data_IF_897806013680
#
_entry.id   IF_897806013680
#
_cell.length_a   1.000
_cell.length_b   1.000
_cell.length_c   1.000
_cell.angle_alpha   90.00
_cell.angle_beta   90.00
_cell.angle_gamma   90.00
#
_symmetry.space_group_name_H-M   'P 1'
#
loop_
_entity.id
_entity.type
_entity.pdbx_description
1 polymer ?
#
# COMPACT_ATOMS: atom_id res chain seq x y z
N UNK A 1 -40.43 13.60 1.86
CA UNK A 1 -39.18 14.60 2.55
C UNK A 1 -39.19 13.89 4.28
N UNK A 2 -40.02 13.44 4.81
CA UNK A 2 -39.24 12.81 5.82
C UNK A 2 -38.14 11.02 5.09
N UNK A 3 -38.89 11.09 4.32
CA UNK A 3 -37.96 9.32 4.31
C UNK A 3 -36.95 9.34 3.43
N UNK A 4 -36.63 10.62 2.83
CA UNK A 4 -35.16 11.06 1.95
C UNK A 4 -34.27 11.74 3.48
N UNK A 5 -34.77 11.93 4.23
CA UNK A 5 -34.10 12.74 5.77
C UNK A 5 -33.77 11.34 6.72
N UNK A 6 -34.10 10.06 6.02
CA UNK A 6 -33.74 8.95 6.91
C UNK A 6 -32.77 8.25 6.03
N UNK A 7 -33.01 8.62 5.03
CA UNK A 7 -32.18 7.64 3.80
C UNK A 7 -30.87 8.44 3.95
N UNK A 8 -30.70 9.92 4.00
CA UNK A 8 -29.47 10.59 4.39
C UNK A 8 -29.15 10.15 5.58
N UNK A 9 -29.97 10.60 6.67
CA UNK A 9 -29.52 9.99 8.23
C UNK A 9 -28.36 8.72 8.85
N UNK A 10 -28.99 7.47 7.79
CA UNK A 10 -28.43 6.33 7.68
C UNK A 10 -27.26 5.89 6.88
N UNK A 11 -27.26 6.68 5.78
CA UNK A 11 -25.84 6.86 4.87
C UNK A 11 -24.67 7.73 5.74
N UNK A 12 -25.23 9.29 5.70
CA UNK A 12 -23.92 9.92 7.34
C UNK A 12 -23.50 8.64 8.51
N UNK A 13 -24.47 8.16 9.35
CA UNK A 13 -24.28 7.21 10.30
C UNK A 13 -23.10 6.12 9.51
N UNK A 14 -23.18 5.56 8.60
CA UNK A 14 -22.73 4.23 7.80
C UNK A 14 -21.17 5.46 7.76
N UNK A 15 -20.99 6.08 6.93
CA UNK A 15 -19.40 6.65 6.69
C UNK A 15 -18.96 7.21 7.95
N UNK A 16 -19.56 8.14 8.82
CA UNK A 16 -18.83 8.14 10.37
C UNK A 16 -18.31 6.59 11.35
N UNK A 17 -19.00 5.48 11.35
CA UNK A 17 -19.12 4.58 11.39
C UNK A 17 -17.79 3.82 10.47
N UNK A 18 -17.70 3.98 9.25
CA UNK A 18 -16.35 3.61 8.71
C UNK A 18 -14.88 4.77 9.11
N UNK A 19 -15.53 5.35 9.11
CA UNK A 19 -14.07 6.34 9.32
C UNK A 19 -13.30 5.99 10.60
N UNK A 20 -14.34 5.90 11.47
CA UNK A 20 -13.46 5.74 13.04
C UNK A 20 -13.21 4.49 12.68
N UNK A 21 -13.84 3.63 12.02
CA UNK A 21 -13.27 2.04 12.02
C UNK A 21 -11.89 2.30 11.12
N UNK A 22 -11.65 3.20 10.03
CA UNK A 22 -10.42 2.97 9.17
C UNK A 22 -9.46 3.92 10.40
N UNK A 23 -9.82 4.98 11.05
CA UNK A 23 -9.22 5.53 11.92
C UNK A 23 -8.60 5.06 12.92
N UNK A 24 -9.00 4.22 13.77
CA UNK A 24 -9.28 2.65 14.92
C UNK A 24 -8.26 1.70 14.25
N UNK A 25 -7.82 1.26 12.59
CA UNK A 25 -6.91 0.64 12.23
C UNK A 25 -6.08 1.16 11.76
N UNK A 26 -5.83 2.65 11.38
CA UNK A 26 -4.77 2.91 11.05
C UNK A 26 -3.57 3.43 12.53
N UNK A 27 -4.41 3.67 13.61
CA UNK A 27 -3.91 4.04 14.83
C UNK A 27 -3.06 3.11 15.21
N UNK A 28 -3.87 2.12 15.10
CA UNK A 28 -3.44 0.94 15.59
C UNK A 28 -2.04 0.26 14.67
N UNK A 29 -2.26 0.29 13.44
CA UNK A 29 -1.07 0.25 12.37
C UNK A 29 -0.24 0.81 12.27
N UNK A 30 -0.04 2.02 12.34
CA UNK A 30 0.89 3.39 12.04
C UNK A 30 1.22 3.16 13.21
N UNK A 31 1.32 2.48 14.68
CA UNK A 31 1.87 2.73 16.07
C UNK A 31 3.00 1.92 15.99
N UNK A 32 4.44 2.64 15.36
CA UNK A 32 5.55 1.63 16.09
C UNK A 32 5.57 1.29 14.76
N UNK A 33 5.04 1.89 13.68
CA UNK A 33 5.79 1.39 12.04
C UNK A 33 7.17 1.54 11.96
N UNK A 34 8.62 1.65 12.80
CA UNK A 34 9.45 1.87 12.32
C UNK A 34 10.71 0.69 13.05
N UNK A 35 9.74 -0.09 14.41
CA UNK A 35 9.96 -1.22 14.47
C UNK A 35 10.41 -2.50 14.21
N UNK A 36 10.44 -3.50 14.02
CA UNK A 36 12.05 -3.74 15.05
C UNK A 36 12.83 -3.12 14.03
N UNK A 37 12.84 -2.70 13.24
CA UNK A 37 13.87 -1.98 12.03
C UNK A 37 13.17 -2.67 10.95
N UNK A 38 14.11 -2.76 9.68
CA UNK A 38 14.14 -3.52 8.32
C UNK A 38 13.98 -4.31 8.38
N UNK A 39 12.70 -5.46 7.86
CA UNK A 39 13.18 -7.13 7.67
C UNK A 39 13.44 -7.01 6.21
N UNK A 40 13.78 -8.68 6.27
CA UNK A 40 14.81 -8.98 5.19
C UNK A 40 13.58 -8.98 4.20
N UNK A 41 12.25 -10.00 3.76
CA UNK A 41 11.15 -9.93 3.44
C UNK A 41 10.92 -8.05 2.82
N UNK A 42 11.22 -6.93 3.41
CA UNK A 42 10.76 -5.43 3.02
C UNK A 42 11.84 -5.01 2.38
N UNK A 43 13.28 -5.42 2.41
CA UNK A 43 14.51 -5.31 2.22
C UNK A 43 14.55 -5.75 0.44
N UNK A 44 13.88 -7.29 0.78
CA UNK A 44 14.77 -7.87 -0.91
C UNK A 44 13.53 -7.67 -1.75
N UNK A 45 12.47 -7.37 -1.30
CA UNK A 45 10.97 -7.42 -2.29
C UNK A 45 10.66 -6.34 -2.56
N UNK A 46 11.34 -5.01 -1.66
CA UNK A 46 11.05 -3.91 -1.89
C UNK A 46 11.96 -3.12 -1.95
N UNK A 47 12.70 -2.30 -0.51
CA UNK A 47 13.12 -1.45 -0.21
C UNK A 47 14.50 -1.27 -0.53
N UNK A 48 15.66 -2.54 -0.96
CA UNK A 48 16.42 -2.62 -1.35
C UNK A 48 16.48 -1.84 -3.05
N UNK A 49 15.69 -2.15 -3.67
CA UNK A 49 15.76 -2.01 -5.09
C UNK A 49 15.29 -0.24 -5.53
N UNK A 50 14.30 -0.19 -4.69
CA UNK A 50 13.62 1.23 -4.75
C UNK A 50 14.58 2.35 -4.25
N UNK A 51 15.09 2.06 -3.49
CA UNK A 51 16.45 3.04 -2.79
C UNK A 51 17.37 3.29 -4.17
N UNK A 52 17.85 2.03 -4.56
CA UNK A 52 18.47 1.98 -5.86
C UNK A 52 18.09 2.91 -6.75
N UNK A 53 16.80 2.38 -7.25
CA UNK A 53 15.96 3.02 -8.36
C UNK A 53 16.19 4.78 -7.47
N UNK A 54 15.46 5.30 -6.97
CA UNK A 54 15.26 6.88 -6.34
C UNK A 54 16.66 7.15 -6.54
N UNK A 55 18.01 6.84 -5.34
CA UNK A 55 19.53 7.42 -5.50
C UNK A 55 20.02 7.15 -6.73
N UNK A 56 20.01 6.69 -7.68
CA UNK A 56 20.89 6.39 -8.99
C UNK A 56 21.58 5.53 -8.80
N UNK A 57 22.15 4.56 -7.58
CA UNK A 57 22.85 3.38 -7.34
C UNK A 57 22.65 2.23 -8.55
N UNK A 58 23.69 1.11 -8.82
CA UNK A 58 23.33 0.26 -9.58
C UNK A 58 22.53 -0.50 -9.23
N UNK A 59 21.45 -1.07 -9.41
CA UNK A 59 20.41 -1.93 -9.30
C UNK A 59 20.91 -3.07 -9.29
N UNK A 60 20.64 -3.81 -7.80
CA UNK A 60 20.95 -5.10 -7.32
C UNK A 60 19.84 -6.16 -7.68
N UNK A 61 19.96 -6.18 -9.30
CA UNK A 61 19.39 -7.40 -9.90
C UNK A 61 19.31 -8.89 -9.71
N UNK A 62 17.86 -9.00 -9.17
CA UNK A 62 17.85 -10.82 -8.88
C UNK A 62 18.61 -11.47 -10.17
N UNK A 63 19.52 -12.32 -9.67
CA UNK A 63 20.09 -13.55 -10.99
C UNK A 63 20.14 -12.60 -12.25
N UNK A 64 20.54 -10.85 -11.94
CA UNK A 64 20.85 -10.49 -13.31
C UNK A 64 18.84 -10.09 -14.23
N UNK A 65 17.92 -10.79 -13.65
CA UNK A 65 16.90 -10.33 -14.25
C UNK A 65 16.34 -8.94 -13.81
N UNK A 66 16.85 -8.29 -15.40
CA UNK A 66 16.55 -6.84 -15.44
C UNK A 66 16.38 -6.34 -16.93
N UNK A 67 15.45 -5.47 -16.93
CA UNK A 67 15.28 -4.86 -18.20
C UNK A 67 15.95 -3.95 -18.51
N UNK A 68 16.96 -3.53 -19.13
CA UNK A 68 17.98 -1.85 -19.33
C UNK A 68 16.74 -1.66 -20.55
N UNK A 69 16.68 -0.02 -19.61
CA UNK A 69 15.64 0.90 -20.75
C UNK A 69 15.89 2.24 -20.06
N UNK A 70 16.07 3.41 -20.88
CA UNK A 70 16.68 4.45 -20.55
C UNK A 70 17.72 4.92 -20.04
N UNK A 71 18.76 3.93 -19.83
CA UNK A 71 20.59 3.80 -19.82
C UNK A 71 20.04 3.09 -18.50
N UNK A 72 19.25 2.83 -17.86
CA UNK A 72 19.65 2.44 -16.58
C UNK A 72 18.52 0.69 -16.58
N UNK A 73 19.05 0.16 -15.22
CA UNK A 73 18.77 -1.37 -15.30
C UNK A 73 17.20 -1.41 -14.60
N UNK A 74 16.38 -2.08 -14.86
CA UNK A 74 14.84 -1.93 -14.09
C UNK A 74 14.53 -3.24 -13.91
N UNK A 75 14.34 -3.68 -12.81
CA UNK A 75 14.55 -4.95 -11.78
C UNK A 75 12.82 -5.90 -12.44
N UNK A 76 13.09 -6.79 -12.73
CA UNK A 76 12.22 -7.74 -13.39
C UNK A 76 11.53 -8.29 -11.91
N UNK A 77 12.34 -8.84 -10.99
CA UNK A 77 12.08 -10.26 -10.23
C UNK A 77 13.33 -10.05 -9.00
N UNK A 78 12.50 -10.31 -8.10
CA UNK A 78 13.59 -10.18 -6.67
C UNK A 78 13.50 -11.46 -5.90
N UNK A 79 12.85 -12.25 -6.76
CA UNK A 79 12.92 -13.72 -5.87
C UNK A 79 12.53 -14.54 -7.36
N UNK A 80 12.41 -16.34 -7.40
CA UNK A 80 12.46 -16.91 -8.09
C UNK A 80 10.48 -17.01 -8.54
N UNK A 81 9.84 -16.82 -7.69
CA UNK A 81 8.81 -16.49 -7.59
C UNK A 81 7.96 -15.30 -7.25
N UNK A 82 8.49 -14.32 -7.13
CA UNK A 82 8.24 -12.91 -7.05
C UNK A 82 8.62 -12.16 -7.43
N UNK A 83 7.76 -10.75 -8.75
CA UNK A 83 7.96 -10.12 -9.45
C UNK A 83 8.07 -8.41 -8.99
N UNK A 84 9.00 -7.71 -9.15
CA UNK A 84 9.52 -6.11 -8.54
C UNK A 84 8.33 -5.65 -8.64
N UNK A 85 7.25 -5.83 -8.07
CA UNK A 85 5.98 -5.32 -8.36
C UNK A 85 5.78 -4.23 -6.75
N UNK A 86 6.05 -4.50 -5.94
CA UNK A 86 6.45 -3.67 -4.24
C UNK A 86 7.38 -2.79 -4.45
N UNK A 87 8.56 -3.13 -5.73
CA UNK A 87 9.43 -2.22 -5.71
C UNK A 87 9.04 -1.02 -6.44
N UNK A 88 8.43 -0.60 -7.83
CA UNK A 88 7.77 0.47 -8.08
C UNK A 88 6.73 0.50 -6.94
N UNK A 89 5.72 0.32 -6.49
CA UNK A 89 4.87 0.44 -5.77
C UNK A 89 5.19 1.38 -4.33
N UNK A 90 6.43 0.92 -3.61
CA UNK A 90 7.33 1.56 -2.76
C UNK A 90 7.78 2.91 -3.53
N UNK A 91 8.03 3.10 -5.01
CA UNK A 91 8.56 4.76 -5.45
C UNK A 91 8.04 5.65 -4.85
N UNK A 92 7.02 5.79 -4.95
CA UNK A 92 5.99 7.62 -4.71
C UNK A 92 6.18 7.74 -3.50
N UNK A 93 5.87 6.68 -2.24
CA UNK A 93 5.99 6.64 -0.96
C UNK A 93 7.43 6.93 -0.32
N UNK A 94 8.42 6.22 -1.09
CA UNK A 94 9.48 6.56 -0.61
C UNK A 94 10.12 8.25 -1.25
N UNK A 95 9.64 8.42 -2.09
CA UNK A 95 10.26 9.48 -2.85
C UNK A 95 9.92 11.03 -2.15
N UNK A 96 8.05 10.80 -2.04
CA UNK A 96 7.74 11.70 -1.42
C UNK A 96 7.89 12.02 0.05
N UNK A 97 8.01 11.20 0.79
CA UNK A 97 8.33 11.17 2.39
C UNK A 97 9.94 10.88 3.16
N UNK A 98 10.72 10.11 2.17
CA UNK A 98 12.16 9.91 2.17
C UNK A 98 12.44 8.55 2.17
N UNK A 99 13.39 7.80 2.34
CA UNK A 99 13.78 6.66 2.26
C UNK A 99 14.04 6.26 4.14
N UNK A 100 13.33 5.44 4.09
CA UNK A 100 13.42 4.91 5.44
C UNK A 100 12.46 3.81 5.61
N UNK A 101 12.70 2.71 7.15
CA UNK A 101 11.65 1.91 6.96
C UNK A 101 9.98 2.26 6.95
N UNK A 102 9.76 3.12 8.36
CA UNK A 102 8.46 3.89 8.22
C UNK A 102 7.80 3.98 6.78
N UNK A 103 8.74 5.01 5.81
CA UNK A 103 8.33 5.35 4.95
C UNK A 103 8.04 4.17 3.91
N UNK A 104 9.12 3.37 3.43
CA UNK A 104 8.27 1.94 3.17
C UNK A 104 6.98 1.41 2.97
N UNK A 105 7.01 1.31 4.48
CA UNK A 105 5.53 0.69 5.32
C UNK A 105 4.30 1.42 5.22
N UNK A 106 4.05 2.64 4.06
CA UNK A 106 3.68 3.28 4.21
C UNK A 106 2.85 2.41 2.97
N UNK A 107 3.16 1.97 2.12
CA UNK A 107 2.68 1.38 0.83
C UNK A 107 2.04 0.60 1.56
N UNK A 108 2.24 -0.56 2.31
CA UNK A 108 1.33 -1.56 2.97
C UNK A 108 0.02 -1.18 3.44
N UNK A 109 0.08 0.00 4.12
CA UNK A 109 -0.65 0.98 4.88
C UNK A 109 -1.91 0.82 4.00
N UNK A 110 -1.67 1.76 2.87
CA UNK A 110 -2.64 2.51 1.94
C UNK A 110 -3.21 1.54 1.04
N UNK A 111 -2.48 0.36 0.89
CA UNK A 111 -2.88 -0.83 0.05
C UNK A 111 -3.89 -1.22 0.75
N UNK A 112 -3.50 -1.54 2.42
CA UNK A 112 -4.42 -2.05 3.32
C UNK A 112 -5.97 -1.28 3.83
N UNK A 113 -5.68 -0.07 3.39
CA UNK A 113 -7.25 0.69 3.74
C UNK A 113 -7.88 1.03 2.03
N UNK A 114 -6.87 0.72 1.07
CA UNK A 114 -7.89 0.63 -0.80
C UNK A 114 -8.83 -0.73 -0.40
N UNK A 115 -7.78 -2.04 -0.08
CA UNK A 115 -8.51 -3.02 0.33
C UNK A 115 -9.79 -3.60 1.36
N UNK A 116 -9.66 -2.40 2.35
CA UNK A 116 -10.90 -2.76 3.16
C UNK A 116 -12.34 -1.47 2.84
N UNK A 117 -11.72 -0.70 2.25
CA UNK A 117 -12.79 0.39 1.36
C UNK A 117 -13.09 -0.69 0.44
N UNK A 118 -12.41 -1.09 -0.80
CA UNK A 118 -13.08 -2.09 -2.12
C UNK A 118 -13.68 -3.10 -1.13
N UNK A 119 -13.51 -3.60 0.25
CA UNK A 119 -14.07 -4.85 0.67
C UNK A 119 -15.81 -4.34 1.03
N UNK A 120 -15.57 -2.99 1.72
CA UNK A 120 -16.51 -2.75 2.20
C UNK A 120 -17.73 -2.54 1.28
N UNK A 121 -17.37 -2.09 -0.03
CA UNK A 121 -18.04 -1.65 -1.07
C UNK A 121 -18.83 -2.22 -1.63
N UNK A 122 -17.77 -3.93 -1.90
CA UNK A 122 -18.21 -4.76 -2.30
C UNK A 122 -19.02 -5.42 -1.78
N UNK A 123 -19.40 -5.60 -0.19
CA UNK A 123 -20.10 -6.47 0.67
C UNK A 123 -21.41 -5.53 0.64
N UNK A 124 -21.15 -3.95 0.60
CA UNK A 124 -22.76 -3.33 0.47
C UNK A 124 -23.18 -3.68 -0.74
N UNK A 125 -22.70 -3.70 -2.04
CA UNK A 125 -23.41 -3.65 -3.44
C UNK A 125 -23.85 -5.25 -3.50
N UNK A 126 -23.13 -5.92 -3.29
CA UNK A 126 -23.47 -7.63 -2.71
C UNK A 126 -24.66 -7.93 -2.13
N UNK A 127 -25.04 -7.39 -0.89
CA UNK A 127 -26.61 -6.87 0.11
C UNK A 127 -27.44 -6.30 -0.57
N UNK A 128 -27.18 -5.13 -1.07
CA UNK A 128 -28.38 -4.82 -2.12
C UNK A 128 -28.72 -5.35 -3.17
N UNK A 129 -27.82 -6.17 -3.77
CA UNK A 129 -28.48 -7.08 -4.75
C UNK A 129 -29.69 -8.29 -4.17
N UNK A 130 -29.36 -8.57 -2.98
CA UNK A 130 -30.39 -9.60 -2.17
C UNK A 130 -31.63 -8.86 -1.96
N UNK A 131 -31.70 -7.72 -1.60
CA UNK A 131 -33.13 -7.43 -1.24
C UNK A 131 -34.12 -6.98 -2.78
#
# INVERSE_FOLDING_TARGET
MKEQAREQWVMNLRRVWLILALGLFLGLAAYQLGLPGLHYDEAKEAGVNAMELLTGAPITAYRGAALRALGRDWPLMVQDYIGALNVYLALPFLALTGIGVPNLRMEALFLAVLALLSLERVVSEWWALQK
#
